data_IF_247002534325
#
_entry.id   IF_247002534325
#
_cell.length_a   1.000
_cell.length_b   1.000
_cell.length_c   1.000
_cell.angle_alpha   90.00
_cell.angle_beta   90.00
_cell.angle_gamma   90.00
#
_symmetry.space_group_name_H-M   'P 1'
#
loop_
_entity.id
_entity.type
_entity.pdbx_description
1 polymer ?
#
# COMPACT_ATOMS: atom_id res chain seq x y z
N UNK A 1 -8.31 -48.78 26.89
CA UNK A 1 -9.91 -48.68 26.39
C UNK A 1 -10.94 -47.31 27.36
N UNK A 2 -10.77 -47.31 28.61
CA UNK A 2 -10.87 -46.52 28.85
C UNK A 2 -10.36 -45.18 28.95
N UNK A 3 -9.15 -45.77 28.82
CA UNK A 3 -7.96 -44.04 28.51
C UNK A 3 -8.32 -43.73 26.93
N UNK A 4 -8.52 -44.70 25.89
CA UNK A 4 -9.01 -44.11 24.52
C UNK A 4 -10.29 -42.85 24.13
N UNK A 5 -11.54 -43.52 26.02
CA UNK A 5 -12.74 -42.84 26.09
C UNK A 5 -12.59 -40.97 26.45
N UNK A 6 -11.58 -40.89 27.41
CA UNK A 6 -11.06 -40.10 27.83
C UNK A 6 -10.38 -39.64 26.67
N UNK A 7 -9.55 -40.13 25.78
CA UNK A 7 -8.44 -39.45 25.36
C UNK A 7 -9.37 -38.76 24.06
N UNK A 8 -10.19 -38.88 23.75
CA UNK A 8 -11.54 -38.81 22.57
C UNK A 8 -12.38 -37.76 23.34
N UNK A 9 -13.41 -37.99 24.37
CA UNK A 9 -13.46 -36.92 24.94
C UNK A 9 -12.82 -35.56 25.28
N UNK A 10 -11.58 -35.35 25.23
CA UNK A 10 -10.58 -34.35 25.91
C UNK A 10 -10.25 -33.85 24.60
N UNK A 11 -10.10 -34.50 23.27
CA UNK A 11 -10.06 -34.20 21.87
C UNK A 11 -11.01 -33.98 21.56
N UNK A 12 -12.49 -33.49 21.89
CA UNK A 12 -13.70 -32.97 21.59
C UNK A 12 -13.87 -31.99 22.38
N UNK A 13 -13.58 -31.55 23.41
CA UNK A 13 -13.75 -30.80 24.28
C UNK A 13 -12.47 -29.48 23.45
N UNK A 14 -11.47 -29.90 23.46
CA UNK A 14 -10.34 -29.08 22.89
C UNK A 14 -10.59 -28.52 21.26
N UNK A 15 -11.48 -29.35 20.98
CA UNK A 15 -12.08 -28.93 19.28
C UNK A 15 -13.12 -27.66 19.23
N UNK A 16 -14.03 -28.07 20.31
CA UNK A 16 -15.24 -27.21 21.08
C UNK A 16 -14.70 -25.80 21.41
N UNK A 17 -13.62 -26.11 22.05
CA UNK A 17 -12.96 -24.42 22.94
C UNK A 17 -12.31 -23.60 21.51
N UNK A 18 -11.94 -24.18 20.54
CA UNK A 18 -11.00 -23.90 19.34
C UNK A 18 -12.21 -23.43 18.25
N UNK A 19 -13.00 -23.81 18.30
CA UNK A 19 -14.36 -23.74 17.16
C UNK A 19 -15.17 -22.25 18.25
N UNK A 20 -15.52 -22.64 19.73
CA UNK A 20 -16.07 -20.95 20.22
C UNK A 20 -15.47 -19.78 20.16
N UNK A 21 -13.74 -19.87 20.08
CA UNK A 21 -12.49 -18.80 19.88
C UNK A 21 -12.50 -18.83 18.63
N UNK A 22 -12.46 -19.29 17.34
CA UNK A 22 -12.33 -18.95 15.91
C UNK A 22 -13.95 -18.19 15.48
N UNK A 23 -15.16 -18.92 16.00
CA UNK A 23 -16.30 -17.56 16.47
C UNK A 23 -16.15 -16.42 17.00
N UNK A 24 -16.05 -16.49 17.66
CA UNK A 24 -15.34 -15.22 18.56
C UNK A 24 -14.47 -14.22 17.90
N UNK A 25 -13.37 -15.00 16.86
CA UNK A 25 -12.17 -14.29 16.30
C UNK A 25 -12.88 -13.82 14.90
N UNK A 26 -13.69 -14.41 14.02
CA UNK A 26 -14.93 -14.10 12.89
C UNK A 26 -15.70 -12.81 13.60
N UNK A 27 -16.27 -12.93 14.79
CA UNK A 27 -17.16 -11.75 14.68
C UNK A 27 -16.18 -10.10 14.95
N UNK A 28 -15.14 -10.61 15.42
CA UNK A 28 -14.03 -9.45 15.83
C UNK A 28 -13.50 -9.24 14.75
N UNK A 29 -13.81 -9.85 13.65
CA UNK A 29 -12.51 -9.27 12.18
C UNK A 29 -13.77 -8.96 11.71
N UNK A 30 -15.20 -9.24 11.86
CA UNK A 30 -16.35 -8.90 11.27
C UNK A 30 -16.27 -7.49 11.54
N UNK A 31 -16.25 -6.90 12.32
CA UNK A 31 -16.27 -5.91 13.06
C UNK A 31 -15.16 -4.64 12.65
N UNK A 32 -14.25 -5.17 12.88
CA UNK A 32 -13.02 -4.38 12.32
C UNK A 32 -13.27 -4.25 10.77
N UNK A 33 -14.00 -4.97 9.93
CA UNK A 33 -14.01 -4.77 8.71
C UNK A 33 -15.42 -3.75 8.23
N UNK A 34 -16.54 -3.86 9.07
CA UNK A 34 -17.20 -2.34 9.09
C UNK A 34 -16.92 -1.32 9.19
N UNK A 35 -16.25 -1.20 10.62
CA UNK A 35 -15.46 0.65 10.78
C UNK A 35 -14.21 0.40 9.56
N UNK A 36 -13.59 -0.32 8.55
CA UNK A 36 -12.53 0.15 7.81
C UNK A 36 -13.44 0.84 6.76
N UNK A 37 -14.64 0.18 6.51
CA UNK A 37 -16.08 0.37 5.42
C UNK A 37 -15.86 1.67 6.11
N UNK A 38 -16.26 2.27 7.02
CA UNK A 38 -16.87 3.24 7.99
C UNK A 38 -18.46 2.98 7.77
N UNK A 39 -18.65 1.49 7.83
CA UNK A 39 -19.98 1.12 8.64
C UNK A 39 -20.89 1.22 9.69
N UNK A 40 -21.49 1.27 10.30
CA UNK A 40 -21.94 1.24 11.46
C UNK A 40 -21.68 -0.33 11.74
N UNK A 41 -21.60 -0.76 13.17
CA UNK A 41 -21.25 -1.96 13.83
C UNK A 41 -22.91 -2.81 14.05
N UNK A 42 -23.97 -1.83 14.42
CA UNK A 42 -25.23 -2.65 13.99
C UNK A 42 -25.44 -3.09 12.85
N UNK A 43 -25.41 -2.63 11.76
CA UNK A 43 -25.29 -3.36 10.55
C UNK A 43 -24.97 -4.66 10.50
N UNK A 44 -25.79 -5.37 9.91
CA UNK A 44 -25.81 -7.08 9.59
C UNK A 44 -24.97 -6.81 8.14
N UNK A 45 -23.65 -7.88 8.04
CA UNK A 45 -23.09 -7.95 6.89
C UNK A 45 -22.70 -9.82 6.87
N UNK A 46 -23.25 -9.93 6.21
CA UNK A 46 -23.12 -11.19 5.26
C UNK A 46 -22.05 -11.73 4.04
N UNK A 47 -20.83 -12.63 4.76
CA UNK A 47 -19.51 -12.27 3.62
C UNK A 47 -19.67 -13.35 2.68
N UNK A 48 -20.01 -13.58 1.16
CA UNK A 48 -20.73 -14.67 0.26
C UNK A 48 -19.54 -16.04 0.48
N UNK A 49 -19.82 -16.67 1.02
CA UNK A 49 -19.09 -18.15 0.87
C UNK A 49 -18.32 -18.69 -0.67
N UNK A 50 -19.21 -18.29 -1.65
CA UNK A 50 -19.00 -18.31 -2.90
C UNK A 50 -17.81 -17.88 -3.74
N UNK A 51 -17.92 -16.86 -2.95
CA UNK A 51 -16.08 -16.03 -3.25
C UNK A 51 -15.21 -16.89 -3.21
N UNK A 52 -15.01 -17.48 -1.76
CA UNK A 52 -14.12 -18.08 -0.75
C UNK A 52 -13.62 -19.41 -1.96
N UNK A 53 -14.85 -19.92 -2.28
CA UNK A 53 -15.25 -21.43 -3.37
C UNK A 53 -14.86 -21.19 -4.56
N UNK A 54 -14.83 -19.64 -5.10
CA UNK A 54 -14.24 -19.65 -6.47
C UNK A 54 -13.03 -19.00 -6.35
N UNK A 55 -12.43 -18.64 -5.49
CA UNK A 55 -10.86 -18.37 -5.34
C UNK A 55 -10.02 -19.68 -5.05
N UNK A 56 -10.57 -21.04 -4.51
CA UNK A 56 -9.67 -22.14 -4.15
C UNK A 56 -9.84 -22.68 -5.64
N UNK A 57 -11.27 -23.01 -6.00
CA UNK A 57 -11.39 -23.54 -7.77
C UNK A 57 -10.27 -22.42 -8.89
N UNK A 58 -10.51 -21.56 -8.85
CA UNK A 58 -9.40 -20.71 -9.68
C UNK A 58 -7.62 -21.12 -9.24
N UNK A 59 -7.62 -21.31 -8.08
CA UNK A 59 -5.98 -21.66 -7.82
C UNK A 59 -5.58 -19.81 -7.47
N UNK A 60 -3.66 -20.84 -7.82
CA UNK A 60 -3.12 -19.64 -8.15
C UNK A 60 -3.17 -19.18 -9.79
N UNK A 61 -3.20 -17.93 -10.06
CA UNK A 61 -2.90 -17.21 -10.92
C UNK A 61 -1.65 -16.71 -11.40
N UNK A 62 -0.82 -17.73 -12.28
CA UNK A 62 0.95 -17.10 -12.29
C UNK A 62 0.72 -16.05 -12.98
N UNK A 63 2.18 -15.37 -12.34
CA UNK A 63 2.53 -13.62 -12.54
C UNK A 63 3.35 -13.80 -13.20
N UNK A 64 3.77 -13.49 -14.61
CA UNK A 64 4.59 -13.49 -14.86
C UNK A 64 5.16 -12.10 -15.80
N UNK A 65 5.88 -11.38 -14.49
CA UNK A 65 6.03 -10.41 -14.41
C UNK A 65 8.00 -10.04 -14.99
N UNK A 66 8.06 -9.31 -15.75
CA UNK A 66 9.86 -8.88 -16.03
C UNK A 66 9.96 -7.65 -14.55
N UNK A 67 10.86 -8.06 -14.28
CA UNK A 67 11.28 -6.86 -13.17
C UNK A 67 11.67 -5.47 -13.80
N UNK A 68 12.30 -5.64 -14.80
CA UNK A 68 12.84 -4.40 -15.56
C UNK A 68 11.29 -3.41 -16.14
N UNK A 69 10.73 -4.26 -16.77
CA UNK A 69 9.53 -4.17 -16.89
C UNK A 69 8.39 -3.29 -16.12
N UNK A 70 8.29 -4.48 -14.80
CA UNK A 70 7.58 -4.02 -13.60
C UNK A 70 8.30 -2.38 -13.09
N UNK A 71 9.45 -2.26 -13.32
CA UNK A 71 10.33 -1.18 -12.65
C UNK A 71 9.70 -0.03 -13.39
N UNK A 72 9.97 -0.36 -14.76
CA UNK A 72 9.84 1.11 -15.62
C UNK A 72 8.48 1.62 -15.79
N UNK A 73 7.30 0.77 -15.47
CA UNK A 73 5.93 0.89 -15.27
C UNK A 73 5.56 1.60 -13.95
N UNK A 74 6.27 1.36 -12.83
CA UNK A 74 6.19 2.11 -11.66
C UNK A 74 6.57 3.47 -11.53
N UNK A 75 8.28 3.55 -12.37
CA UNK A 75 8.39 5.06 -12.65
C UNK A 75 7.15 6.07 -13.24
N UNK A 76 6.66 5.60 -14.27
CA UNK A 76 5.82 6.24 -14.99
C UNK A 76 4.57 6.55 -14.82
N UNK A 77 4.02 5.61 -13.47
CA UNK A 77 2.70 5.75 -12.79
C UNK A 77 2.44 5.44 -11.62
N UNK A 78 3.60 4.64 -11.17
CA UNK A 78 3.00 5.41 -9.44
C UNK A 78 2.98 7.01 -9.14
N UNK A 79 2.03 7.33 -8.85
CA UNK A 79 1.60 8.64 -8.09
C UNK A 79 2.49 9.41 -7.25
N UNK A 80 3.26 8.79 -6.59
CA UNK A 80 4.31 9.09 -5.48
C UNK A 80 5.65 9.58 -6.11
N UNK A 81 6.12 8.47 -6.88
CA UNK A 81 7.45 8.39 -8.01
C UNK A 81 7.27 10.18 -8.94
N UNK A 82 5.58 10.32 -9.66
CA UNK A 82 5.69 11.65 -10.50
C UNK A 82 6.12 12.66 -9.52
N UNK A 83 5.29 12.89 -7.83
CA UNK A 83 5.37 14.11 -7.25
C UNK A 83 7.21 13.76 -6.72
N UNK A 84 8.27 12.81 -6.61
CA UNK A 84 9.43 13.15 -7.17
C UNK A 84 9.98 13.65 -8.20
N UNK A 85 9.76 13.05 -8.80
CA UNK A 85 10.09 13.97 -10.25
C UNK A 85 9.79 15.44 -10.42
N UNK A 86 8.37 15.87 -10.43
CA UNK A 86 7.83 17.12 -10.28
C UNK A 86 9.13 18.03 -9.12
N UNK A 87 8.87 17.24 -8.09
CA UNK A 87 10.23 18.11 -6.75
C UNK A 87 11.18 18.07 -7.60
N UNK A 88 11.83 17.59 -8.00
CA UNK A 88 13.45 17.35 -8.33
C UNK A 88 13.08 18.73 -9.86
N UNK A 89 12.37 18.64 -10.31
CA UNK A 89 12.24 19.66 -11.47
C UNK A 89 11.62 21.28 -10.53
N UNK A 90 11.24 20.92 -9.61
CA UNK A 90 11.14 22.36 -9.26
C UNK A 90 12.72 22.73 -8.40
N UNK A 91 13.24 21.96 -7.82
CA UNK A 91 14.72 22.21 -7.42
C UNK A 91 15.57 22.89 -8.24
N UNK A 92 15.15 22.09 -9.63
CA UNK A 92 16.00 22.65 -11.08
C UNK A 92 15.72 24.38 -11.25
N UNK A 93 14.45 24.38 -10.95
CA UNK A 93 13.78 25.86 -11.72
C UNK A 93 14.41 26.67 -10.26
N UNK A 94 14.30 26.58 -9.10
CA UNK A 94 14.82 27.09 -8.09
C UNK A 94 16.77 27.75 -8.07
N UNK A 95 17.48 26.83 -8.86
CA UNK A 95 18.39 26.84 -9.08
C UNK A 95 18.21 28.02 -10.07
N UNK A 96 17.97 28.00 -11.24
CA UNK A 96 17.30 28.78 -12.45
C UNK A 96 16.85 30.36 -12.09
N UNK A 97 16.10 30.50 -10.76
CA UNK A 97 15.80 31.51 -10.29
C UNK A 97 16.40 32.46 -9.41
N UNK A 98 17.08 31.32 -8.71
CA UNK A 98 18.45 32.10 -8.00
C UNK A 98 19.58 32.84 -8.62
N UNK A 99 19.96 31.95 -9.80
CA UNK A 99 20.84 33.05 -11.37
C UNK A 99 20.13 34.12 -11.82
N UNK A 100 18.87 34.06 -11.90
CA UNK A 100 18.21 35.26 -12.58
C UNK A 100 18.25 36.22 -11.08
N UNK A 101 17.74 36.09 -9.61
CA UNK A 101 18.15 37.51 -8.77
C UNK A 101 19.58 37.58 -9.27
N UNK A 102 20.73 37.18 -9.38
CA UNK A 102 22.13 37.45 -9.82
C UNK A 102 21.93 38.99 -10.65
N UNK A 103 20.85 38.86 -11.89
CA UNK A 103 20.83 40.02 -12.84
C UNK A 103 20.01 41.40 -12.58
N UNK A 104 20.49 42.63 -12.57
CA UNK A 104 19.91 43.81 -12.38
C UNK A 104 18.73 43.18 -12.38
N UNK A 105 17.28 44.27 -12.06
CA UNK A 105 15.35 44.09 -11.93
C UNK A 105 15.83 45.07 -12.65
N UNK A 106 14.52 45.38 -13.49
CA UNK A 106 13.99 46.36 -14.34
C UNK A 106 11.87 46.28 -14.07
N UNK A 107 11.67 46.34 -13.03
CA UNK A 107 10.33 46.65 -13.09
C UNK A 107 9.35 47.83 -13.67
N UNK A 108 8.67 47.72 -14.69
CA UNK A 108 7.77 48.85 -15.04
C UNK A 108 6.27 48.53 -14.32
N UNK A 109 5.99 49.58 -13.70
CA UNK A 109 4.48 49.35 -13.36
C UNK A 109 3.58 50.63 -13.55
N UNK A 110 2.63 50.29 -14.01
CA UNK A 110 1.25 50.90 -14.25
C UNK A 110 0.22 51.21 -13.48
N UNK A 111 -0.15 52.16 -12.78
CA UNK A 111 -1.12 52.13 -11.85
C UNK A 111 -2.69 53.51 -12.84
N UNK A 112 -3.74 52.92 -12.35
CA UNK A 112 -4.70 53.92 -12.80
C UNK A 112 -6.18 53.87 -11.79
N UNK A 113 -6.22 54.65 -11.34
CA UNK A 113 -7.30 54.79 -10.42
C UNK A 113 -8.39 55.49 -10.46
N UNK A 114 -9.65 55.78 -10.28
CA UNK A 114 -10.64 56.26 -10.64
C UNK A 114 -11.54 56.08 -9.31
N UNK A 115 -11.84 57.62 -9.06
CA UNK A 115 -12.20 57.99 -7.68
C UNK A 115 -13.85 58.00 -8.22
N UNK A 116 -15.28 57.09 -7.09
CA UNK A 116 -16.62 57.35 -7.30
C UNK A 116 -16.70 58.86 -6.72
N UNK A 117 -17.65 59.69 -7.20
CA UNK A 117 -18.46 61.39 -6.71
C UNK A 117 -19.02 60.59 -4.94
N UNK A 118 -18.82 61.30 -4.58
CA UNK A 118 -19.64 61.85 -2.73
C UNK A 118 -20.72 62.15 -3.00
N UNK A 119 -21.31 61.61 -2.30
CA UNK A 119 -21.65 60.18 -1.39
C UNK A 119 -21.30 59.25 -2.18
N UNK A 120 -20.71 58.43 -1.52
CA UNK A 120 -20.10 57.02 -1.84
C UNK A 120 -21.06 56.80 -3.15
N UNK A 121 -20.90 56.36 -4.83
CA UNK A 121 -22.05 56.09 -5.61
C UNK A 121 -21.26 54.73 -6.49
N UNK A 122 -21.56 53.31 -6.10
CA UNK A 122 -20.78 52.55 -6.98
C UNK A 122 -20.86 52.66 -8.40
N UNK A 123 -22.27 53.45 -9.18
CA UNK A 123 -22.25 53.30 -10.34
C UNK A 123 -22.01 54.75 -11.47
N UNK A 124 -21.53 55.39 -10.45
CA UNK A 124 -21.36 56.90 -11.47
C UNK A 124 -19.53 57.14 -10.74
N UNK A 125 -18.72 56.84 -11.49
CA UNK A 125 -17.44 57.44 -11.48
C UNK A 125 -17.11 58.74 -12.09
N UNK A 126 -15.94 59.11 -11.91
CA UNK A 126 -16.11 60.60 -12.16
C UNK A 126 -14.24 60.43 -13.42
N UNK A 127 -15.16 60.71 -14.15
CA UNK A 127 -14.00 60.25 -15.68
C UNK A 127 -12.99 61.13 -15.46
N UNK A 128 -13.22 62.56 -15.27
CA UNK A 128 -12.04 63.50 -14.86
C UNK A 128 -10.96 63.45 -14.05
N UNK A 129 -11.52 62.70 -13.01
CA UNK A 129 -10.77 62.40 -12.01
C UNK A 129 -9.79 61.26 -12.17
N UNK A 130 -9.07 60.68 -13.39
CA UNK A 130 -8.70 59.63 -13.75
C UNK A 130 -7.12 59.95 -13.21
N UNK A 131 -6.45 59.38 -12.12
CA UNK A 131 -4.99 59.33 -11.61
C UNK A 131 -4.65 57.90 -12.47
N UNK A 132 -3.73 58.76 -13.38
CA UNK A 132 -2.82 57.24 -14.15
C UNK A 132 -1.19 58.02 -13.60
N UNK A 133 -0.61 56.75 -12.89
CA UNK A 133 0.74 56.37 -12.69
C UNK A 133 1.49 55.47 -13.49
N UNK A 134 2.75 56.24 -14.36
CA UNK A 134 3.89 54.93 -14.81
C UNK A 134 5.11 55.09 -13.80
N UNK A 135 5.55 53.79 -13.51
CA UNK A 135 6.85 54.04 -12.87
C UNK A 135 7.67 53.09 -13.30
N UNK A 136 8.86 53.18 -13.43
CA UNK A 136 10.03 52.39 -14.11
C UNK A 136 11.27 52.31 -12.41
N UNK A 137 11.27 51.31 -12.18
CA UNK A 137 11.99 51.13 -10.96
C UNK A 137 13.27 50.07 -11.70
N UNK A 138 14.43 50.41 -11.16
CA UNK A 138 15.72 49.50 -11.55
C UNK A 138 16.23 49.21 -10.64
N UNK A 139 16.38 48.06 -9.98
CA UNK A 139 16.98 47.34 -8.78
C UNK A 139 18.48 46.54 -9.45
N UNK A 140 19.59 47.71 -9.10
CA UNK A 140 20.55 47.26 -9.18
C UNK A 140 21.39 46.30 -7.80
N UNK A 141 21.83 45.44 -7.91
CA UNK A 141 22.25 44.32 -7.01
C UNK A 141 23.85 44.55 -6.64
N UNK A 142 23.65 45.79 -5.73
CA UNK A 142 24.81 46.20 -5.25
C UNK A 142 25.99 45.48 -4.37
N UNK A 143 24.95 45.17 -3.54
CA UNK A 143 25.24 44.19 -2.99
C UNK A 143 25.29 42.56 -3.25
N UNK A 144 26.24 42.15 -3.76
CA UNK A 144 26.36 40.33 -4.39
C UNK A 144 26.41 39.46 -3.67
N UNK A 145 26.79 39.83 -2.27
CA UNK A 145 27.10 38.67 -1.58
C UNK A 145 26.33 37.82 -0.48
N UNK A 146 24.73 38.68 -0.31
CA UNK A 146 24.23 37.66 -0.31
C UNK A 146 22.94 36.91 -1.01
N UNK A 147 23.11 37.88 -2.43
CA UNK A 147 22.46 36.50 -3.57
C UNK A 147 23.03 35.83 -4.03
N UNK A 148 24.45 36.00 -4.04
CA UNK A 148 25.76 35.01 -3.97
C UNK A 148 25.65 33.47 -3.60
N UNK A 149 25.91 34.01 -1.80
CA UNK A 149 25.39 33.03 -1.16
C UNK A 149 23.72 32.46 -1.44
N UNK A 150 22.59 32.96 -1.65
CA UNK A 150 21.39 31.88 -2.16
C UNK A 150 21.28 31.24 -3.39
N UNK A 151 22.33 31.69 -4.12
CA UNK A 151 22.89 30.66 -5.39
C UNK A 151 23.91 29.49 -5.41
N UNK A 152 24.28 29.62 -4.17
CA UNK A 152 25.03 28.49 -3.50
C UNK A 152 24.26 27.70 -3.17
N UNK A 153 23.26 28.16 -2.28
CA UNK A 153 22.47 27.16 -1.69
C UNK A 153 21.39 26.40 -2.37
N UNK A 154 20.72 27.50 -3.13
CA UNK A 154 20.29 26.38 -4.13
C UNK A 154 20.97 25.09 -4.93
N UNK A 155 21.91 25.37 -5.30
CA UNK A 155 23.30 24.28 -5.97
C UNK A 155 23.12 23.41 -4.94
N UNK A 156 23.32 23.65 -3.24
CA UNK A 156 23.78 22.50 -2.49
C UNK A 156 22.53 21.68 -2.87
N UNK A 157 21.39 22.53 -2.20
CA UNK A 157 19.64 21.98 -2.24
C UNK A 157 19.72 21.03 -3.47
N UNK A 158 19.88 21.49 -4.80
CA UNK A 158 19.61 20.75 -6.01
C UNK A 158 20.82 19.46 -5.92
N UNK A 159 21.69 18.99 -5.15
CA UNK A 159 22.71 17.95 -5.44
C UNK A 159 22.53 17.26 -4.32
N UNK A 160 21.80 17.74 -3.41
CA UNK A 160 21.24 17.07 -2.59
C UNK A 160 20.26 16.23 -2.86
N UNK A 161 18.59 17.04 -3.45
CA UNK A 161 17.76 16.75 -4.14
C UNK A 161 18.06 15.35 -5.02
N UNK A 162 18.83 16.15 -5.85
CA UNK A 162 20.17 14.87 -7.15
C UNK A 162 20.02 13.71 -6.85
N UNK A 163 20.86 13.39 -5.22
CA UNK A 163 21.25 12.37 -4.17
C UNK A 163 19.85 11.69 -3.80
N UNK A 164 18.96 12.48 -3.27
CA UNK A 164 17.21 12.16 -2.76
C UNK A 164 16.73 11.44 -3.89
N UNK A 165 17.02 12.06 -5.32
CA UNK A 165 16.07 11.26 -6.17
C UNK A 165 16.32 9.66 -6.20
N UNK A 166 17.74 9.57 -6.57
CA UNK A 166 18.64 8.61 -7.12
C UNK A 166 18.66 7.22 -6.32
N UNK A 167 18.31 7.80 -4.47
CA UNK A 167 18.07 7.04 -3.64
C UNK A 167 16.43 6.55 -3.98
N UNK A 168 15.41 7.09 -4.21
CA UNK A 168 14.58 6.73 -4.32
C UNK A 168 14.10 5.75 -5.13
N UNK A 169 14.82 5.91 -6.73
CA UNK A 169 14.64 5.42 -7.72
C UNK A 169 15.57 3.73 -7.42
N UNK A 170 16.41 3.73 -6.36
CA UNK A 170 16.82 2.73 -5.98
C UNK A 170 16.30 1.39 -4.83
N UNK A 171 15.17 2.45 -3.91
CA UNK A 171 14.35 2.02 -3.31
C UNK A 171 13.60 1.19 -3.88
N UNK A 172 12.87 1.95 -4.60
CA UNK A 172 11.61 1.47 -5.89
C UNK A 172 11.71 0.22 -6.42
N UNK A 173 13.42 0.24 -6.87
CA UNK A 173 13.62 -1.23 -7.66
C UNK A 173 13.97 -1.55 -6.84
N UNK A 174 14.72 -1.78 -5.61
CA UNK A 174 14.85 -2.77 -4.61
C UNK A 174 13.17 -3.29 -3.89
N UNK A 175 12.25 -2.25 -3.69
CA UNK A 175 10.58 -2.95 -3.29
C UNK A 175 9.80 -3.54 -4.25
N UNK A 176 10.71 -3.33 -5.64
CA UNK A 176 9.73 -4.55 -6.56
C UNK A 176 10.22 -5.41 -6.82
N UNK A 177 11.81 -6.03 -6.28
CA UNK A 177 12.54 -6.70 -6.51
C UNK A 177 12.26 -7.80 -5.39
N UNK A 178 11.64 -7.24 -4.03
CA UNK A 178 11.56 -7.53 -2.62
C UNK A 178 9.61 -7.97 -3.30
N UNK A 179 9.14 -7.61 -3.84
CA UNK A 179 7.53 -7.61 -4.15
C UNK A 179 7.51 -9.17 -4.41
N UNK A 180 8.16 -9.20 -5.80
CA UNK A 180 8.13 -10.11 -7.04
C UNK A 180 9.42 -11.59 -5.84
N UNK A 181 10.22 -11.72 -5.56
CA UNK A 181 10.66 -12.34 -4.72
C UNK A 181 9.39 -13.17 -3.47
N UNK A 182 8.80 -12.31 -3.03
CA UNK A 182 7.88 -12.32 -2.03
C UNK A 182 6.37 -13.30 -2.59
N UNK A 183 6.30 -12.89 -3.53
CA UNK A 183 4.99 -13.45 -4.27
C UNK A 183 5.34 -14.59 -4.87
N UNK A 184 6.85 -15.29 -4.99
CA UNK A 184 7.13 -15.94 -5.72
C UNK A 184 7.18 -17.15 -4.44
N UNK A 185 7.78 -16.94 -3.55
CA UNK A 185 7.90 -17.78 -1.96
C UNK A 185 6.33 -17.82 -1.60
N UNK A 186 5.64 -16.99 -1.75
CA UNK A 186 3.96 -17.34 -1.21
C UNK A 186 3.74 -18.44 -2.26
N UNK A 187 3.86 -17.90 -3.50
CA UNK A 187 3.51 -19.59 -4.56
C UNK A 187 3.95 -20.73 -4.05
N UNK A 188 5.69 -20.74 -3.93
CA UNK A 188 6.08 -22.23 -3.66
C UNK A 188 5.09 -22.48 -1.92
N UNK A 189 5.07 -21.54 -1.37
CA UNK A 189 4.45 -22.15 0.22
C UNK A 189 2.77 -22.59 -0.29
N UNK A 190 2.11 -21.98 -1.14
CA UNK A 190 0.97 -22.23 -1.50
C UNK A 190 0.99 -24.02 -2.02
N UNK A 191 1.75 -24.39 -3.20
CA UNK A 191 2.46 -25.62 -3.30
C UNK A 191 2.56 -26.55 -2.50
N UNK A 192 3.46 -25.79 -1.60
CA UNK A 192 3.67 -26.93 -0.23
C UNK A 192 2.76 -27.09 0.77
N UNK A 193 1.87 -26.53 1.01
CA UNK A 193 0.59 -26.46 2.15
C UNK A 193 -0.11 -27.18 1.07
N UNK A 194 -0.47 -27.51 -0.13
CA UNK A 194 -1.57 -28.32 -0.96
C UNK A 194 -0.96 -29.47 -1.37
N UNK A 195 0.31 -30.03 -1.12
CA UNK A 195 0.92 -31.07 -1.05
C UNK A 195 1.02 -32.06 0.14
N UNK A 196 0.82 -31.29 0.80
CA UNK A 196 0.96 -31.52 2.84
C UNK A 196 -0.23 -31.90 2.94
N UNK A 197 -1.42 -31.26 2.50
CA UNK A 197 -2.82 -31.68 2.80
C UNK A 197 -3.18 -32.89 1.86
N UNK A 198 -2.71 -32.95 0.39
CA UNK A 198 -2.77 -34.84 0.09
C UNK A 198 -2.26 -35.10 0.72
N UNK A 199 -1.18 -35.43 1.44
CA UNK A 199 -0.68 -36.68 2.22
C UNK A 199 -0.96 -36.32 3.58
N UNK A 200 -1.66 -35.54 4.29
CA UNK A 200 -2.52 -35.64 5.42
C UNK A 200 -4.03 -36.19 5.44
N UNK A 201 -4.64 -36.21 3.93
CA UNK A 201 -5.70 -36.85 3.59
C UNK A 201 -5.59 -38.40 3.29
N UNK A 202 -4.05 -38.98 3.01
CA UNK A 202 -3.79 -40.15 2.58
C UNK A 202 -3.48 -40.90 4.04
N UNK A 203 -2.75 -40.26 5.15
CA UNK A 203 -2.46 -41.01 6.21
C UNK A 203 -4.07 -40.87 7.53
N UNK A 204 -5.26 -40.03 6.99
CA UNK A 204 -6.39 -40.05 7.85
C UNK A 204 -7.42 -41.48 7.23
N UNK A 205 -6.46 -41.95 5.74
CA UNK A 205 -7.23 -42.56 5.03
C UNK A 205 -6.80 -44.13 5.35
N UNK A 206 -5.36 -44.00 5.43
CA UNK A 206 -4.82 -45.19 6.23
C UNK A 206 -4.84 -45.63 7.01
N UNK A 207 -4.99 -44.77 8.41
CA UNK A 207 -4.91 -44.77 9.92
C UNK A 207 -6.24 -45.31 9.86
N UNK A 208 -7.69 -44.88 8.77
CA UNK A 208 -8.87 -45.69 9.35
C UNK A 208 -8.55 -47.05 9.10
N UNK A 209 -7.93 -47.45 7.87
CA UNK A 209 -8.30 -48.64 7.59
C UNK A 209 -7.11 -49.72 8.79
N UNK A 210 -6.26 -48.87 9.29
CA UNK A 210 -5.16 -49.72 10.24
C UNK A 210 -6.51 -49.96 11.63
N UNK A 211 -6.70 -48.89 12.10
CA UNK A 211 -7.52 -48.87 12.82
C UNK A 211 -9.25 -49.95 12.86
N UNK A 212 -9.80 -50.19 11.55
CA UNK A 212 -10.46 -50.98 11.42
C UNK A 212 -10.20 -52.40 11.10
N UNK A 213 -8.82 -52.37 11.08
CA UNK A 213 -8.31 -53.92 10.93
C UNK A 213 -7.29 -54.34 12.44
N UNK A 214 -7.69 -53.57 13.69
CA UNK A 214 -7.23 -53.29 14.71
C UNK A 214 -6.12 -52.71 14.93
N UNK A 215 -5.34 -52.41 14.06
CA UNK A 215 -4.04 -52.32 14.32
C UNK A 215 -3.35 -50.81 14.73
N UNK A 216 -3.70 -50.09 14.83
CA UNK A 216 -3.96 -48.81 15.24
C UNK A 216 -4.50 -48.45 16.03
N UNK A 217 -4.42 -47.19 17.12
CA UNK A 217 -5.18 -46.79 17.87
C UNK A 217 -6.05 -45.82 17.50
N UNK A 218 -7.10 -45.64 18.09
CA UNK A 218 -8.03 -44.44 18.28
C UNK A 218 -7.05 -43.13 18.19
N UNK A 219 -6.35 -42.63 18.95
CA UNK A 219 -5.27 -41.68 19.07
C UNK A 219 -4.75 -41.20 18.03
N UNK A 220 -4.10 -42.12 17.20
CA UNK A 220 -3.64 -42.46 15.77
C UNK A 220 -4.49 -41.49 14.80
N UNK A 221 -5.71 -42.00 14.69
CA UNK A 221 -6.76 -41.48 14.06
C UNK A 221 -7.13 -39.80 14.27
N UNK A 222 -7.14 -39.86 16.19
CA UNK A 222 -7.52 -38.05 16.24
C UNK A 222 -6.61 -37.51 15.70
N UNK A 223 -4.78 -37.90 15.95
CA UNK A 223 -3.68 -37.41 15.13
C UNK A 223 -3.66 -36.86 13.94
N UNK A 224 -4.28 -38.13 12.90
CA UNK A 224 -4.22 -37.64 11.53
C UNK A 224 -5.37 -36.81 11.14
N UNK A 225 -6.06 -36.85 11.60
CA UNK A 225 -7.40 -36.34 11.06
C UNK A 225 -7.04 -34.71 11.47
N UNK A 226 -6.27 -34.64 12.97
CA UNK A 226 -6.21 -32.95 13.33
C UNK A 226 -5.02 -32.22 12.46
N UNK A 227 -3.54 -33.37 12.17
CA UNK A 227 -3.43 -32.49 10.74
C UNK A 227 -3.78 -32.63 9.65
N UNK A 228 -5.25 -33.34 9.56
CA UNK A 228 -5.35 -32.95 7.88
C UNK A 228 -6.36 -31.51 8.55
N UNK A 229 -7.17 -30.93 9.20
CA UNK A 229 -7.44 -29.54 9.92
C UNK A 229 -6.63 -28.57 9.34
N UNK A 230 -5.25 -29.06 9.96
CA UNK A 230 -4.29 -28.06 10.15
C UNK A 230 -4.14 -27.65 8.58
N UNK A 231 -3.78 -28.86 8.04
CA UNK A 231 -3.11 -28.48 6.45
C UNK A 231 -4.35 -27.96 5.53
N UNK A 232 -5.71 -28.41 5.94
CA UNK A 232 -6.94 -27.72 5.48
C UNK A 232 -6.97 -25.83 5.40
N UNK A 233 -6.64 -25.32 6.52
CA UNK A 233 -6.22 -24.68 7.20
C UNK A 233 -4.84 -23.64 6.68
N UNK A 234 -4.39 -24.24 6.56
CA UNK A 234 -2.81 -23.81 5.66
C UNK A 234 -2.92 -23.52 4.59
N UNK A 235 -3.54 -24.32 3.94
CA UNK A 235 -3.42 -24.06 2.50
C UNK A 235 -4.53 -22.93 2.29
N UNK A 236 -5.71 -22.94 2.75
CA UNK A 236 -6.79 -21.65 2.59
C UNK A 236 -6.19 -20.18 2.97
N UNK A 237 -5.25 -20.55 3.84
CA UNK A 237 -4.05 -19.42 4.42
C UNK A 237 -3.29 -18.83 3.23
N UNK A 238 -2.81 -19.86 3.28
CA UNK A 238 -1.21 -19.36 2.14
C UNK A 238 -2.02 -19.21 0.68
N UNK A 239 -3.19 -19.33 0.22
CA UNK A 239 -3.90 -19.39 -0.99
C UNK A 239 -4.38 -17.71 -0.52
N UNK A 240 -5.01 -16.84 0.66
CA UNK A 240 -5.14 -15.76 0.75
C UNK A 240 -4.17 -14.87 0.74
N UNK A 241 -2.89 -14.97 1.32
CA UNK A 241 -1.40 -14.53 1.89
C UNK A 241 -0.77 -14.10 0.06
N UNK A 242 -1.20 -15.37 -0.72
CA UNK A 242 -0.65 -15.09 -2.06
C UNK A 242 -1.92 -14.18 -2.92
N UNK A 243 -2.76 -14.18 -2.61
CA UNK A 243 -3.74 -13.04 -3.56
C UNK A 243 -3.62 -11.89 -2.96
N UNK A 244 -3.44 -11.48 -1.38
CA UNK A 244 -2.61 -10.05 -1.13
C UNK A 244 -1.77 -9.68 -1.55
N UNK A 245 -0.79 -10.58 -1.70
CA UNK A 245 0.78 -10.11 -2.12
C UNK A 245 0.42 -9.77 -3.39
N UNK A 246 -0.44 -9.83 -3.84
CA UNK A 246 -0.30 -9.76 -5.54
C UNK A 246 -1.47 -8.52 -5.69
N UNK A 247 -2.21 -7.73 -4.66
CA UNK A 247 -2.68 -6.64 -4.61
C UNK A 247 -1.66 -5.42 -3.94
N UNK A 248 -0.59 -6.00 -3.14
CA UNK A 248 0.09 -5.10 -2.57
C UNK A 248 1.58 -4.80 -4.13
#
# INVERSE_FOLDING_TARGET
RLSDVDQARQAELAARNSYVNTVAAYFTALDQYKIRLGLPLSERIHLDDAVLTAVEQNGLVPVALDPLAAYHLAVSKQLQMLNYIDQFEDSQRAVRLAADKLKPGLTLAGRAELESRRPTDYARFNADQVATEVSLQLDLPLDRLPRANAYREALIAFELDLRNFTRRLDDLKNDIDRGLRTLEQRRLNYENQRNALLLANRRVESTTLLLEAGRAEVRDLVEAQTAQIDAQIAVTAALVDHKDSRLQ
#
